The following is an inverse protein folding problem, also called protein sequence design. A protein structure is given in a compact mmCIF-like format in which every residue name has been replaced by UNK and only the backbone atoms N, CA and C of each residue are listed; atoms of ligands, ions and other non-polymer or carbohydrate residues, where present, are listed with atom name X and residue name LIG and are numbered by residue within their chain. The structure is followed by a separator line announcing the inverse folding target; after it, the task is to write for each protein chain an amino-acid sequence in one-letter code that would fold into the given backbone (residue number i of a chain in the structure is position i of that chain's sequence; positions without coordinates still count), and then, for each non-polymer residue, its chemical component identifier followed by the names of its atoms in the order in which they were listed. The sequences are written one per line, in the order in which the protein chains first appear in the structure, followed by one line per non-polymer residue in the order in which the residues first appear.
data_IF_179542696749
#
_entry.id   IF_179542696749
#
_cell.length_a   1.000
_cell.length_b   1.000
_cell.length_c   1.000
_cell.angle_alpha   90.00
_cell.angle_beta   90.00
_cell.angle_gamma   90.00
#
_symmetry.space_group_name_H-M   'P 1'
#
loop_
_entity.id
_entity.type
_entity.pdbx_description
1 polymer ?
#
# COMPACT_ATOMS: atom_id res chain seq x y z
N UNK A 1 6.07 17.62 -9.69
CA UNK A 1 7.44 16.84 -9.55
C UNK A 1 6.74 15.72 -10.83
N UNK A 2 5.81 14.72 -10.30
CA UNK A 2 4.70 13.68 -11.35
C UNK A 2 4.35 14.33 -12.33
N UNK A 3 3.81 15.40 -12.96
CA UNK A 3 3.16 15.77 -14.04
C UNK A 3 5.09 15.83 -14.80
N UNK A 4 5.74 16.55 -14.47
CA UNK A 4 6.93 16.75 -15.24
C UNK A 4 7.59 15.18 -15.69
N UNK A 5 7.80 14.06 -14.70
CA UNK A 5 8.54 13.33 -14.87
C UNK A 5 7.41 12.33 -15.37
N UNK A 6 6.44 12.29 -15.93
CA UNK A 6 5.94 11.41 -16.61
C UNK A 6 5.64 11.97 -17.92
N UNK A 7 5.34 13.59 -18.24
CA UNK A 7 5.82 13.71 -19.73
C UNK A 7 6.78 13.78 -20.09
N UNK A 8 7.91 13.64 -19.18
CA UNK A 8 9.57 13.55 -19.77
C UNK A 8 9.56 12.17 -20.37
N UNK A 9 9.01 11.10 -19.25
CA UNK A 9 8.97 10.22 -19.56
C UNK A 9 8.33 9.28 -21.16
N UNK A 10 7.26 9.86 -21.10
CA UNK A 10 5.89 10.01 -22.32
C UNK A 10 6.84 10.73 -23.35
N UNK A 11 7.25 11.60 -23.06
CA UNK A 11 8.42 12.16 -24.66
C UNK A 11 9.30 11.27 -24.73
N UNK A 12 9.96 11.01 -24.28
CA UNK A 12 11.06 9.90 -24.57
C UNK A 12 11.00 8.70 -24.93
N UNK A 13 9.34 8.01 -25.08
CA UNK A 13 9.15 6.95 -25.24
C UNK A 13 8.66 7.50 -26.81
N UNK A 14 8.49 8.63 -26.96
CA UNK A 14 8.08 9.11 -28.46
C UNK A 14 6.65 9.73 -28.83
N UNK A 15 5.93 9.68 -27.46
CA UNK A 15 4.45 10.21 -27.72
C UNK A 15 4.69 11.94 -27.97
N UNK A 16 3.76 12.09 -28.55
CA UNK A 16 3.74 14.03 -28.98
C UNK A 16 3.63 14.61 -27.66
N UNK A 17 4.15 15.61 -27.50
CA UNK A 17 4.16 16.72 -26.52
C UNK A 17 3.10 16.44 -25.72
N UNK A 18 1.99 17.12 -26.35
CA UNK A 18 0.90 17.63 -26.00
C UNK A 18 -0.38 16.55 -25.36
N UNK A 19 -0.30 15.41 -25.88
CA UNK A 19 -0.69 13.88 -25.37
C UNK A 19 0.21 13.61 -24.06
N UNK A 20 1.72 13.81 -23.89
CA UNK A 20 2.59 13.82 -23.34
C UNK A 20 2.22 14.45 -21.54
N UNK A 21 2.09 16.21 -21.77
CA UNK A 21 1.90 16.79 -21.36
C UNK A 21 0.40 16.77 -20.58
N UNK A 22 -0.75 16.40 -21.36
CA UNK A 22 -2.33 16.20 -20.48
C UNK A 22 -2.31 15.00 -19.88
N UNK A 23 -1.47 13.76 -20.52
CA UNK A 23 -1.11 13.10 -19.04
C UNK A 23 -0.80 12.83 -17.69
N UNK A 24 0.48 14.09 -18.12
CA UNK A 24 1.12 14.19 -16.80
C UNK A 24 0.12 15.04 -15.86
N UNK A 25 -0.27 16.34 -16.74
CA UNK A 25 -1.60 16.77 -15.83
C UNK A 25 -1.98 16.05 -15.20
N UNK A 26 -3.24 15.62 -16.15
CA UNK A 26 -4.47 14.77 -15.05
C UNK A 26 -3.67 14.12 -14.30
N UNK A 27 -2.63 12.94 -14.25
CA UNK A 27 -2.37 12.50 -13.63
C UNK A 27 -1.92 13.34 -11.73
N UNK A 28 -0.85 14.81 -12.30
CA UNK A 28 -1.00 15.28 -11.34
C UNK A 28 -2.44 15.87 -10.28
N UNK A 29 -3.14 16.66 -11.21
CA UNK A 29 -4.63 16.80 -10.37
C UNK A 29 -5.18 15.41 -10.09
N UNK A 30 -5.28 14.26 -10.23
CA UNK A 30 -6.27 13.23 -9.63
C UNK A 30 -4.92 12.54 -8.26
N UNK A 31 -3.48 13.03 -8.06
CA UNK A 31 -3.15 12.94 -7.25
C UNK A 31 -3.43 14.06 -6.07
N UNK A 32 -3.56 15.19 -6.51
CA UNK A 32 -3.89 15.97 -5.91
C UNK A 32 -5.20 16.40 -5.01
N UNK A 33 -6.18 15.87 -5.86
CA UNK A 33 -7.64 15.49 -5.72
C UNK A 33 -7.41 14.18 -4.46
N UNK A 34 -6.77 13.52 -4.74
CA UNK A 34 -6.46 12.40 -3.29
C UNK A 34 -6.07 12.84 -2.15
N UNK A 35 -5.00 13.33 -2.34
CA UNK A 35 -4.26 14.28 -0.87
C UNK A 35 -5.18 15.00 -0.24
N UNK A 36 -6.44 16.16 -1.34
CA UNK A 36 -6.64 16.63 -0.60
C UNK A 36 -8.43 16.19 0.10
N UNK A 37 -8.70 14.70 -0.56
CA UNK A 37 -9.71 13.80 -0.12
C UNK A 37 -9.57 13.45 0.96
N UNK A 38 -7.85 12.86 1.33
CA UNK A 38 -7.69 12.50 2.14
C UNK A 38 -7.34 13.39 3.41
N UNK A 39 -7.22 14.42 3.37
CA UNK A 39 -7.21 15.62 4.58
C UNK A 39 -8.32 15.73 4.80
N UNK A 40 -8.87 15.52 3.78
CA UNK A 40 -10.73 16.14 4.73
C UNK A 40 -11.19 15.38 5.54
N UNK A 41 -11.12 14.07 4.85
CA UNK A 41 -11.32 12.73 5.68
C UNK A 41 -10.64 13.12 7.06
N UNK A 42 -9.09 12.92 7.19
CA UNK A 42 -8.69 12.97 8.25
C UNK A 42 -8.58 13.55 9.28
N UNK A 43 -8.85 15.53 8.82
CA UNK A 43 -8.94 16.39 9.59
C UNK A 43 -10.70 16.08 10.11
N UNK A 44 -11.76 15.95 9.29
CA UNK A 44 -12.89 15.53 10.08
C UNK A 44 -13.13 14.58 11.52
N UNK A 45 -12.36 13.64 11.19
CA UNK A 45 -12.43 12.30 12.12
C UNK A 45 -11.09 12.30 13.12
N UNK A 46 -10.11 13.21 12.85
CA UNK A 46 -9.04 13.20 14.06
C UNK A 46 -9.59 14.08 15.56
N UNK A 47 -10.63 15.00 15.26
CA UNK A 47 -11.09 14.98 16.66
C UNK A 47 -11.93 14.78 17.54
N UNK A 48 -12.84 13.37 16.70
CA UNK A 48 -13.41 12.52 17.23
C UNK A 48 -12.63 11.25 18.04
N UNK A 49 -11.53 10.90 17.04
CA UNK A 49 -10.86 9.46 17.69
C UNK A 49 -9.89 10.37 18.64
N UNK A 50 -9.14 11.05 18.85
CA UNK A 50 -8.34 11.99 19.55
C UNK A 50 -9.54 11.84 20.89
N UNK A 51 -10.93 12.41 21.17
CA UNK A 51 -11.83 12.48 22.02
C UNK A 51 -12.12 10.82 23.03
N UNK A 52 -12.50 10.37 21.64
CA UNK A 52 -12.23 8.40 22.13
C UNK A 52 -11.22 8.19 22.75
N UNK A 53 -9.49 8.34 22.33
CA UNK A 53 -8.87 8.04 23.11
C UNK A 53 -9.06 8.91 24.47
N UNK A 54 -9.13 10.23 24.55
CA UNK A 54 -8.90 10.62 26.28
C UNK A 54 -9.58 10.21 27.13
N UNK A 55 -11.12 9.80 26.75
CA UNK A 55 -12.56 8.99 27.17
C UNK A 55 -12.05 7.65 27.34
N UNK A 56 -11.27 7.01 26.91
CA UNK A 56 -11.24 5.90 27.52
C UNK A 56 -9.89 5.48 28.22
N UNK A 57 -8.97 6.47 28.62
CA UNK A 57 -8.14 6.51 29.63
C UNK A 57 -6.45 5.57 29.27
N UNK A 58 -6.95 4.96 27.65
CA UNK A 58 -5.82 4.39 26.97
C UNK A 58 -4.33 5.03 26.42
N UNK A 59 -3.58 4.31 26.96
CA UNK A 59 -2.45 5.34 26.65
C UNK A 59 -1.51 4.95 25.13
N UNK A 60 -2.34 5.45 24.39
CA UNK A 60 -1.72 5.56 22.70
C UNK A 60 -0.71 7.03 22.50
N UNK A 61 0.23 6.72 22.43
CA UNK A 61 1.05 7.78 22.53
C UNK A 61 1.68 8.34 21.48
N UNK A 62 1.70 7.82 20.23
CA UNK A 62 1.85 7.32 19.22
C UNK A 62 1.08 8.30 18.11
N UNK A 63 0.86 9.11 17.10
CA UNK A 63 -0.10 9.24 16.30
C UNK A 63 0.35 8.83 14.89
N UNK A 64 -0.88 7.86 14.19
CA UNK A 64 -0.86 7.54 12.86
C UNK A 64 -0.95 8.65 11.95
N UNK A 65 -0.24 9.34 11.50
CA UNK A 65 -0.24 10.89 10.96
C UNK A 65 -0.11 10.52 9.46
N UNK A 66 -0.43 8.83 9.09
CA UNK A 66 -0.59 8.79 7.58
C UNK A 66 0.47 9.24 6.91
N UNK A 67 0.25 9.40 5.37
CA UNK A 67 1.74 9.03 4.54
C UNK A 67 2.14 10.54 4.28
N UNK A 68 0.95 11.83 4.44
CA UNK A 68 1.91 13.16 4.02
C UNK A 68 3.20 13.50 4.93
N UNK A 69 3.23 12.90 6.30
CA UNK A 69 4.23 13.51 7.14
C UNK A 69 5.72 12.76 6.43
N UNK A 70 5.50 11.34 6.15
CA UNK A 70 6.61 10.59 5.76
C UNK A 70 6.98 10.74 4.30
N UNK A 71 6.32 11.31 3.19
CA UNK A 71 6.48 11.93 1.33
C UNK A 71 7.14 13.28 1.67
N UNK A 72 6.85 13.92 3.07
CA UNK A 72 7.82 15.12 2.97
C UNK A 72 8.77 14.90 3.90
N UNK A 73 9.19 14.17 4.69
CA UNK A 73 10.32 13.44 5.26
C UNK A 73 11.31 12.97 3.96
N UNK A 74 11.08 12.16 3.51
CA UNK A 74 11.58 11.45 2.11
C UNK A 74 11.87 12.55 1.40
N UNK A 75 11.09 13.21 0.34
CA UNK A 75 11.48 14.06 -0.45
C UNK A 75 12.13 15.64 -0.11
N UNK A 76 12.66 15.36 1.57
CA UNK A 76 13.48 16.66 2.04
C UNK A 76 14.55 16.19 1.92
N UNK A 77 14.91 14.65 1.80
CA UNK A 77 16.39 13.95 2.12
C UNK A 77 17.20 14.26 0.50
N UNK A 78 18.09 14.52 0.42
CA UNK A 78 19.46 14.37 -0.78
C UNK A 78 19.08 12.73 -1.51
N UNK A 79 19.09 11.79 -0.31
CA UNK A 79 19.23 10.55 -0.30
C UNK A 79 17.63 9.82 -1.16
N UNK A 80 16.97 10.68 -1.20
CA UNK A 80 15.49 10.25 -2.10
C UNK A 80 16.07 10.13 -3.55
N UNK A 81 16.71 11.17 -3.87
CA UNK A 81 17.20 11.52 -5.42
C UNK A 81 17.99 10.58 -5.60
N UNK A 82 19.31 10.10 -4.83
CA UNK A 82 20.03 9.00 -5.17
C UNK A 82 19.28 7.64 -5.09
N UNK A 83 18.37 7.52 -4.05
CA UNK A 83 17.53 6.01 -4.22
C UNK A 83 16.58 6.01 -5.26
N UNK A 84 16.18 7.09 -5.75
CA UNK A 84 15.45 7.03 -7.03
C UNK A 84 16.20 6.79 -8.30
N UNK A 85 17.53 6.99 -8.49
CA UNK A 85 18.60 6.65 -9.64
C UNK A 85 18.88 4.95 -9.37
N UNK A 86 19.49 4.57 -7.95
CA UNK A 86 19.31 3.18 -7.72
C UNK A 86 17.95 2.45 -8.38
N UNK A 87 16.88 2.90 -8.04
CA UNK A 87 15.87 1.59 -8.88
C UNK A 87 15.89 1.85 -9.90
N UNK A 88 15.62 2.95 -10.33
CA UNK A 88 16.02 3.00 -12.03
C UNK A 88 16.58 2.28 -12.84
N UNK A 89 18.15 2.27 -12.28
CA UNK A 89 18.96 1.69 -12.94
C UNK A 89 18.68 0.09 -12.09
N UNK A 90 18.18 -0.27 -11.43
CA UNK A 90 17.27 -2.19 -11.13
C UNK A 90 16.56 -2.33 -12.03
N UNK A 91 15.60 -1.12 -12.15
CA UNK A 91 14.31 -1.55 -13.18
C UNK A 91 14.95 -1.54 -14.39
N UNK A 92 15.71 -0.83 -14.94
CA UNK A 92 16.56 -1.05 -16.60
C UNK A 92 17.29 -2.17 -17.02
N UNK A 93 17.85 -2.20 -15.23
CA UNK A 93 19.00 -4.34 -15.69
C UNK A 93 18.34 -4.98 -15.62
N UNK A 94 16.92 -5.44 -14.92
CA UNK A 94 15.88 -6.33 -14.88
C UNK A 94 15.14 -6.64 -16.47
N UNK A 95 14.83 -5.30 -16.82
CA UNK A 95 14.15 -5.51 -17.85
C UNK A 95 14.81 -5.96 -19.18
N UNK A 96 16.76 -5.70 -18.84
CA UNK A 96 17.12 -5.87 -20.22
C UNK A 96 17.95 -7.24 -19.57
N UNK A 97 17.64 -8.18 -18.93
CA UNK A 97 18.24 -9.49 -18.60
C UNK A 97 16.90 -9.97 -18.44
N UNK A 98 16.03 -9.58 -18.95
CA UNK A 98 14.73 -10.26 -19.17
C UNK A 98 13.78 -10.64 -17.86
N UNK A 99 14.29 -10.25 -16.74
CA UNK A 99 13.57 -10.85 -15.42
C UNK A 99 12.56 -9.88 -14.94
N UNK A 100 12.08 -8.69 -15.61
CA UNK A 100 10.61 -8.56 -15.47
C UNK A 100 10.12 -7.92 -16.76
N UNK A 101 8.79 -7.73 -16.85
CA UNK A 101 8.31 -7.00 -18.11
C UNK A 101 7.73 -5.64 -17.85
N UNK A 102 7.57 -4.97 -16.51
CA UNK A 102 7.52 -3.74 -15.60
C UNK A 102 7.88 -2.61 -15.97
N UNK A 103 7.77 -1.54 -16.71
CA UNK A 103 8.70 -0.80 -16.16
C UNK A 103 7.88 0.33 -15.07
N UNK A 104 8.72 0.34 -14.25
CA UNK A 104 8.42 1.12 -12.70
C UNK A 104 8.27 2.59 -12.82
N UNK A 105 7.58 3.40 -13.18
CA UNK A 105 6.87 4.80 -13.20
C UNK A 105 6.70 5.51 -11.90
N UNK A 106 6.15 4.27 -11.04
CA UNK A 106 5.44 4.74 -9.86
C UNK A 106 6.61 5.66 -8.72
N UNK A 107 6.34 6.94 -8.98
CA UNK A 107 7.59 7.82 -8.41
C UNK A 107 6.91 8.27 -6.78
N UNK A 108 5.51 8.07 -6.80
CA UNK A 108 5.32 7.84 -5.36
C UNK A 108 5.97 6.59 -4.33
N UNK A 109 6.15 5.39 -4.93
CA UNK A 109 6.87 4.31 -4.42
C UNK A 109 8.30 4.92 -4.25
N UNK A 110 9.15 5.51 -5.08
CA UNK A 110 10.30 6.25 -5.01
C UNK A 110 10.34 6.54 -3.44
N UNK A 111 9.20 7.58 -2.50
CA UNK A 111 9.60 8.08 -1.52
C UNK A 111 9.20 6.86 0.21
N UNK A 112 8.33 5.61 -0.73
CA UNK A 112 8.70 4.63 -0.20
C UNK A 112 9.39 3.59 0.61
N UNK A 113 10.76 4.15 -0.92
CA UNK A 113 11.71 2.94 -0.96
C UNK A 113 12.77 4.12 -0.29
N UNK A 114 12.71 5.17 -0.86
CA UNK A 114 13.84 6.03 0.33
C UNK A 114 13.40 6.01 1.68
N UNK A 115 12.33 6.12 2.25
CA UNK A 115 11.70 6.08 3.48
C UNK A 115 12.64 4.56 4.17
N UNK A 116 12.32 3.60 3.46
CA UNK A 116 12.99 2.09 4.10
C UNK A 116 14.38 2.50 3.83
N UNK A 117 15.37 3.05 3.28
CA UNK A 117 16.65 3.42 3.46
C UNK A 117 17.22 4.55 4.37
N UNK A 118 16.38 5.57 4.32
CA UNK A 118 16.19 6.12 5.50
C UNK A 118 16.26 5.88 6.74
N UNK A 119 15.22 5.07 6.77
CA UNK A 119 14.84 4.35 8.14
C UNK A 119 16.20 3.15 8.76
N UNK A 120 16.66 2.65 7.82
CA UNK A 120 18.11 1.57 7.90
C UNK A 120 18.94 2.84 8.37
N UNK A 121 19.28 3.86 8.28
CA UNK A 121 20.30 4.50 7.86
C UNK A 121 19.91 4.96 9.44
N UNK A 122 19.04 5.60 9.49
CA UNK A 122 18.30 5.96 11.41
C UNK A 122 18.86 4.96 12.37
N UNK A 123 18.66 3.65 12.35
CA UNK A 123 19.06 2.97 12.94
C UNK A 123 20.26 2.11 12.82
N UNK A 124 21.28 2.78 12.11
CA UNK A 124 23.00 2.35 12.06
C UNK A 124 23.93 1.87 10.71
N UNK A 125 23.09 1.90 9.76
CA UNK A 125 23.66 1.44 8.74
C UNK A 125 24.30 2.63 7.65
N UNK A 126 25.21 2.14 6.89
CA UNK A 126 26.09 2.85 6.33
C UNK A 126 24.25 3.67 4.87
N UNK A 127 25.81 4.07 4.11
CA UNK A 127 24.39 4.48 2.57
C UNK A 127 24.72 3.28 2.03
N UNK A 128 25.69 2.51 1.70
CA UNK A 128 26.20 0.95 0.98
C UNK A 128 25.16 -0.17 1.78
N UNK A 129 24.84 -0.32 3.03
CA UNK A 129 24.17 -1.13 3.40
C UNK A 129 22.61 -1.12 3.00
N UNK A 130 22.04 0.76 3.09
CA UNK A 130 21.07 0.99 2.91
C UNK A 130 20.77 0.97 1.50
N UNK A 131 21.10 0.38 0.35
CA UNK A 131 21.47 0.90 -0.46
C UNK A 131 20.86 -0.59 -0.99
N UNK A 132 21.81 -1.30 -0.59
CA UNK A 132 21.43 -2.80 -0.44
C UNK A 132 20.07 -3.57 -0.27
N UNK A 133 19.96 -3.15 0.86
CA UNK A 133 18.24 -2.83 1.17
C UNK A 133 16.96 -2.41 0.40
N UNK A 134 17.55 -1.23 -0.28
CA UNK A 134 16.63 -0.89 -0.91
C UNK A 134 16.49 -1.45 -2.48
N UNK A 135 17.73 -2.06 -2.91
CA UNK A 135 17.85 -2.70 -3.85
C UNK A 135 16.60 -3.96 -4.14
N UNK A 136 17.11 -4.65 -2.94
CA UNK A 136 16.62 -6.35 -2.63
C UNK A 136 15.01 -5.61 -2.58
N UNK A 137 14.03 -5.06 -1.76
CA UNK A 137 12.95 -4.58 -1.87
C UNK A 137 12.76 -4.55 -3.10
N UNK A 138 13.43 -3.27 -3.92
CA UNK A 138 13.07 -2.92 -5.05
C UNK A 138 13.06 -4.36 -6.39
N UNK A 139 13.96 -5.24 -6.36
CA UNK A 139 13.49 -6.54 -7.12
C UNK A 139 12.64 -7.34 -6.53
N UNK A 140 12.01 -7.12 -5.09
CA UNK A 140 10.83 -8.48 -4.94
C UNK A 140 9.79 -7.48 -5.86
N UNK A 141 9.39 -6.00 -5.21
CA UNK A 141 8.43 -5.46 -5.51
C UNK A 141 7.99 -5.06 -7.43
N UNK A 142 9.27 -5.03 -7.81
CA UNK A 142 8.89 -5.47 -9.07
C UNK A 142 8.76 -6.69 -9.58
N UNK A 143 9.14 -7.59 -9.80
CA UNK A 143 8.69 -9.02 -9.47
C UNK A 143 7.39 -9.34 -9.31
N UNK A 144 7.26 -8.94 -8.40
CA UNK A 144 5.68 -9.13 -7.88
C UNK A 144 4.55 -8.59 -8.60
N UNK A 145 5.07 -7.26 -9.35
CA UNK A 145 4.05 -6.28 -10.03
C UNK A 145 3.71 -7.41 -11.45
N UNK A 146 4.94 -7.90 -11.65
CA UNK A 146 4.78 -9.12 -13.54
C UNK A 146 3.81 -10.06 -12.20
N UNK A 147 4.02 -10.92 -11.53
CA UNK A 147 2.85 -11.85 -11.05
C UNK A 147 1.34 -11.53 -10.86
N UNK A 148 1.25 -10.11 -10.37
CA UNK A 148 -0.22 -9.66 -9.74
C UNK A 148 -0.95 -9.17 -11.39
N UNK A 149 -0.18 -8.92 -12.25
CA UNK A 149 -0.84 -8.36 -13.93
C UNK A 149 -1.94 -8.81 -14.38
N UNK A 150 -1.71 -10.42 -14.05
CA UNK A 150 -3.40 -10.82 -14.41
C UNK A 150 -4.48 -10.84 -13.46
N UNK A 151 -4.53 -11.23 -12.53
CA UNK A 151 -5.06 -10.78 -11.58
C UNK A 151 -5.78 -9.27 -11.75
N UNK A 152 -5.13 -8.26 -11.64
CA UNK A 152 -5.22 -6.61 -12.05
C UNK A 152 -6.49 -6.83 -13.71
N UNK A 153 -6.10 -7.40 -14.74
CA UNK A 153 -6.82 -7.78 -15.51
C UNK A 153 -7.99 -8.05 -15.07
N UNK A 154 -8.45 -9.12 -14.57
CA UNK A 154 -9.60 -9.69 -14.37
C UNK A 154 -10.49 -9.08 -13.00
N UNK A 155 -9.99 -8.70 -12.00
CA UNK A 155 -10.61 -7.41 -11.26
C UNK A 155 -11.22 -6.42 -11.88
N UNK A 156 -10.03 -5.80 -13.01
CA UNK A 156 -11.01 -4.70 -13.55
C UNK A 156 -11.70 -5.06 -14.99
N UNK A 157 -11.97 -6.30 -15.31
CA UNK A 157 -12.53 -6.73 -16.30
C UNK A 157 -11.92 -6.00 -17.60
N UNK A 158 -10.77 -5.55 -18.06
CA UNK A 158 -9.69 -4.96 -18.41
C UNK A 158 -8.91 -6.62 -19.83
N UNK A 159 -9.11 -5.54 -21.07
CA UNK A 159 -8.13 -6.62 -21.89
C UNK A 159 -6.85 -7.17 -21.01
N UNK A 160 -6.19 -8.28 -22.07
CA UNK A 160 -4.83 -8.41 -21.61
C UNK A 160 -3.73 -7.49 -22.35
N UNK A 161 -4.51 -6.88 -23.26
CA UNK A 161 -3.49 -5.89 -23.65
C UNK A 161 -3.15 -4.38 -22.49
N UNK A 162 -4.22 -4.44 -22.02
CA UNK A 162 -4.01 -3.40 -20.87
C UNK A 162 -2.89 -3.45 -19.84
N UNK A 163 -2.17 -2.10 -19.96
CA UNK A 163 -0.75 -2.41 -19.61
C UNK A 163 -0.32 -2.07 -17.99
N UNK A 164 -1.71 -1.88 -17.27
CA UNK A 164 -1.42 -1.63 -15.92
C UNK A 164 -1.18 -2.48 -15.29
N UNK A 165 -0.24 -2.29 -13.86
CA UNK A 165 0.18 -2.89 -13.00
C UNK A 165 0.62 -2.67 -11.21
N UNK A 166 1.08 -2.52 -10.71
CA UNK A 166 1.41 -1.78 -9.77
C UNK A 166 3.01 -2.31 -8.80
N UNK A 167 3.52 -1.30 -8.89
CA UNK A 167 4.94 -1.38 -7.97
C UNK A 167 4.67 -1.09 -6.26
N UNK A 168 3.22 -0.77 -6.06
CA UNK A 168 3.83 -0.90 -4.81
C UNK A 168 3.57 -1.51 -3.16
N UNK A 169 4.89 -0.94 -2.42
CA UNK A 169 5.50 -1.86 -1.39
C UNK A 169 4.11 -2.49 -0.51
N UNK A 170 3.11 -2.01 0.22
CA UNK A 170 1.75 -2.90 0.58
C UNK A 170 1.76 -4.27 -0.14
N UNK A 171 2.11 -4.40 -1.37
CA UNK A 171 2.24 -5.75 -2.12
C UNK A 171 3.74 -7.16 -1.52
N UNK A 172 4.33 -6.00 -0.85
CA UNK A 172 5.03 -6.78 -0.34
C UNK A 172 4.56 -8.31 0.86
N UNK A 173 3.78 -7.89 1.13
CA UNK A 173 2.56 -8.64 2.21
C UNK A 173 2.02 -9.71 1.84
N UNK A 174 2.01 -9.62 -0.04
CA UNK A 174 1.24 -10.50 -0.69
C UNK A 174 1.95 -12.25 0.04
N UNK A 175 2.88 -12.58 0.33
CA UNK A 175 3.58 -13.87 0.66
C UNK A 175 2.70 -14.33 1.72
N UNK A 176 2.40 -13.38 2.33
CA UNK A 176 2.20 -13.57 3.92
C UNK A 176 0.71 -13.70 3.50
N UNK A 177 -0.23 -13.14 3.20
CA UNK A 177 -1.81 -13.16 2.94
C UNK A 177 -1.81 -14.30 2.04
N UNK A 178 -0.96 -14.61 1.09
CA UNK A 178 -1.30 -16.06 0.12
C UNK A 178 -0.93 -17.05 1.51
N UNK A 179 -0.32 -17.17 2.15
CA UNK A 179 -0.52 -18.65 3.21
C UNK A 179 -1.77 -18.60 3.98
N UNK A 180 -1.87 -17.76 4.31
CA UNK A 180 -3.18 -17.61 5.24
C UNK A 180 -4.84 -17.77 4.06
N UNK A 181 -4.51 -17.10 2.56
CA UNK A 181 -5.57 -17.46 1.90
C UNK A 181 -5.41 -18.92 1.32
N UNK A 182 -4.05 -19.53 1.25
CA UNK A 182 -4.20 -21.29 1.00
C UNK A 182 -4.65 -21.37 2.39
N UNK A 183 -4.10 -21.64 3.21
CA UNK A 183 -4.80 -22.29 4.90
C UNK A 183 -6.06 -22.47 4.94
N UNK A 184 -7.02 -21.37 4.18
CA UNK A 184 -8.58 -21.14 4.34
C UNK A 184 -8.81 -22.14 3.05
N UNK A 185 -8.51 -22.31 1.76
CA UNK A 185 -8.70 -22.99 1.18
C UNK A 185 -8.60 -24.69 1.49
N UNK A 186 -7.36 -25.13 2.49
CA UNK A 186 -7.41 -26.05 2.56
C UNK A 186 -8.63 -26.69 4.18
N UNK A 187 -8.80 -25.30 4.89
CA UNK A 187 -9.32 -25.74 6.30
C UNK A 187 -11.00 -25.19 6.28
N UNK A 188 -10.77 -24.37 5.21
CA UNK A 188 -12.55 -23.45 5.60
C UNK A 188 -12.78 -23.17 4.91
N UNK A 189 -12.92 -24.00 3.45
CA UNK A 189 -13.54 -23.84 2.44
C UNK A 189 -14.82 -23.34 2.16
N UNK A 190 -15.97 -23.76 3.59
CA UNK A 190 -16.54 -23.62 3.55
C UNK A 190 -17.43 -22.28 4.10
N UNK A 191 -15.93 -21.42 4.46
CA UNK A 191 -16.41 -19.84 4.14
C UNK A 191 -16.55 -19.29 2.41
N UNK A 192 -16.61 -19.82 1.46
CA UNK A 192 -16.31 -19.01 0.34
C UNK A 192 -17.95 -19.01 -0.10
N UNK A 193 -18.94 -20.18 0.40
CA UNK A 193 -20.43 -20.10 0.55
C UNK A 193 -20.99 -18.85 1.29
N UNK A 194 -20.32 -18.19 1.65
CA UNK A 194 -20.59 -17.15 2.20
C UNK A 194 -20.21 -15.33 1.50
N UNK A 195 -19.00 -16.11 1.45
CA UNK A 195 -18.67 -14.96 0.59
C UNK A 195 -18.94 -14.40 -0.60
N UNK A 196 -18.69 -12.67 -0.85
CA UNK A 196 -19.09 -11.93 -2.26
C UNK A 196 -18.48 -11.29 -2.49
N UNK A 197 -18.22 -10.90 -3.91
CA UNK A 197 -17.79 -10.05 -4.68
C UNK A 197 -18.69 -9.05 -4.60
N UNK A 198 -18.27 -7.57 -4.95
CA UNK A 198 -18.75 -6.54 -4.98
C UNK A 198 -20.82 -6.25 -5.92
N UNK A 199 -20.74 -7.25 -6.70
CA UNK A 199 -21.28 -7.53 -7.98
C UNK A 199 -22.86 -8.13 -7.08
N UNK A 200 -22.17 -9.06 -6.35
CA UNK A 200 -22.98 -10.02 -5.73
C UNK A 200 -23.72 -8.93 -4.42
N UNK A 201 -22.75 -8.09 -3.45
CA UNK A 201 -23.04 -7.67 -2.90
C UNK A 201 -24.22 -6.49 -3.16
N UNK A 202 -24.09 -5.87 -4.39
CA UNK A 202 -24.78 -4.65 -4.95
C UNK A 202 -25.95 -5.77 -5.44
N UNK A 203 -25.94 -6.68 -5.87
CA UNK A 203 -27.45 -7.79 -6.23
C UNK A 203 -28.10 -7.85 -5.38
N UNK A 204 -27.51 -8.09 -3.65
CA UNK A 204 -27.97 -8.83 -2.51
C UNK A 204 -28.82 -7.46 -1.77
N UNK A 205 -28.03 -6.09 -1.45
CA UNK A 205 -28.57 -4.75 -0.81
C UNK A 205 -28.43 -3.85 -1.40
N UNK A 206 -28.22 -3.76 -2.83
CA UNK A 206 -28.17 -2.39 -3.39
C UNK A 206 -27.89 -1.24 -3.10
N UNK A 207 -28.67 -0.55 -2.41
CA UNK A 207 -28.14 0.86 -1.92
C UNK A 207 -27.25 0.33 -0.95
N UNK A 208 -27.21 -0.40 -0.09
CA UNK A 208 -26.78 -0.65 1.75
C UNK A 208 -25.23 -1.02 1.15
N UNK A 209 -25.21 -1.85 0.10
CA UNK A 209 -23.69 -1.59 -0.71
C UNK A 209 -22.90 -0.80 -1.26
N UNK A 210 -23.46 0.03 -1.08
CA UNK A 210 -22.99 1.06 -1.94
C UNK A 210 -21.90 2.23 -1.23
N UNK A 211 -20.40 2.52 -2.05
CA UNK A 211 -19.42 3.52 -1.53
C UNK A 211 -20.25 4.31 -0.12
N UNK A 212 -20.80 4.79 -1.11
CA UNK A 212 -21.70 6.48 0.34
C UNK A 212 -22.19 5.82 1.34
N UNK A 213 -23.11 4.59 1.18
CA UNK A 213 -23.65 3.75 2.49
C UNK A 213 -22.51 3.42 3.52
N UNK A 214 -21.24 2.43 2.50
CA UNK A 214 -20.01 2.71 4.14
C UNK A 214 -19.51 3.74 4.34
N UNK A 215 -19.33 4.70 3.62
CA UNK A 215 -18.84 5.83 4.43
C UNK A 215 -19.68 6.11 5.57
N UNK A 216 -21.40 6.53 5.65
CA UNK A 216 -21.99 6.62 6.15
C UNK A 216 -22.19 5.67 7.52
N UNK A 217 -21.39 4.37 6.97
CA UNK A 217 -21.47 3.65 8.35
C UNK A 217 -20.18 4.30 9.03
N UNK A 218 -19.03 4.04 8.61
CA UNK A 218 -17.66 4.68 8.73
C UNK A 218 -17.65 6.14 9.83
N UNK A 219 -18.66 7.00 9.26
CA UNK A 219 -19.12 7.80 10.25
C UNK A 219 -20.04 7.75 11.20
N UNK A 220 -20.50 7.06 11.25
CA UNK A 220 -21.80 6.91 12.79
C UNK A 220 -21.08 5.97 13.66
N UNK A 221 -20.53 5.16 13.03
CA UNK A 221 -19.45 4.58 14.20
C UNK A 221 -18.38 5.28 14.66
N UNK A 222 -17.54 6.04 14.08
CA UNK A 222 -16.70 7.04 14.44
C UNK A 222 -17.30 8.00 15.49
N UNK A 223 -18.53 8.73 15.35
CA UNK A 223 -19.31 9.87 15.66
C UNK A 223 -19.91 8.96 16.83
N UNK A 224 -20.74 7.75 17.23
CA UNK A 224 -20.75 7.05 18.34
C UNK A 224 -19.96 6.82 19.29
N UNK A 225 -19.15 6.06 18.84
CA UNK A 225 -17.74 5.70 19.09
C UNK A 225 -16.90 7.03 20.03
N UNK A 226 -16.97 8.06 19.70
CA UNK A 226 -16.71 9.30 20.56
C UNK A 226 -17.72 10.03 20.69
N UNK A 227 -18.64 9.65 21.56
CA UNK A 227 -19.93 10.27 22.15
C UNK A 227 -20.15 11.69 21.79
N UNK A 228 -19.90 11.60 20.13
CA UNK A 228 -20.27 13.14 19.54
C UNK A 228 -22.18 13.29 19.24
N UNK A 229 -22.33 14.48 19.35
CA UNK A 229 -23.59 14.82 19.42
C UNK A 229 -24.25 14.70 17.96
N UNK A 230 -25.63 14.74 17.73
CA UNK A 230 -26.19 13.74 16.30
C UNK A 230 -26.12 14.45 15.17
N UNK A 231 -25.47 15.53 15.33
CA UNK A 231 -25.46 16.92 13.90
C UNK A 231 -23.86 16.43 13.51
N UNK A 232 -22.57 16.20 14.97
CA UNK A 232 -21.43 15.73 14.43
C UNK A 232 -21.20 14.72 14.05
N UNK A 233 -22.06 13.38 14.09
CA UNK A 233 -22.45 12.15 13.93
C UNK A 233 -22.67 12.55 12.47
N UNK A 234 -23.95 12.90 11.91
CA UNK A 234 -24.37 13.35 10.53
C UNK A 234 -23.30 14.12 9.61
N UNK A 235 -22.68 14.98 9.99
CA UNK A 235 -21.48 15.63 9.78
C UNK A 235 -20.14 14.64 8.92
N UNK A 236 -19.78 13.94 10.15
CA UNK A 236 -18.62 12.81 9.97
C UNK A 236 -19.67 11.65 8.76
N UNK A 237 -21.13 11.10 8.55
CA UNK A 237 -20.72 10.49 8.04
C UNK A 237 -21.03 10.49 6.69
N UNK A 238 -21.63 12.31 6.38
CA UNK A 238 -22.10 12.49 5.12
C UNK A 238 -20.42 13.29 4.59
N UNK A 239 -19.45 13.54 5.55
CA UNK A 239 -18.07 14.06 4.89
C UNK A 239 -16.94 12.27 4.35
N UNK A 240 -17.64 11.59 5.31
CA UNK A 240 -16.54 10.01 5.03
C UNK A 240 -17.52 9.51 3.86
N UNK A 241 -18.64 9.95 3.96
CA UNK A 241 -19.39 9.20 1.92
C UNK A 241 -19.01 10.29 0.86
N UNK A 242 -19.15 11.34 1.12
CA UNK A 242 -18.38 11.95 -0.18
C UNK A 242 -16.90 12.08 -0.71
N UNK A 243 -15.85 11.64 0.99
CA UNK A 243 -14.71 11.09 0.06
C UNK A 243 -14.74 9.97 -0.23
N UNK A 244 -15.63 8.73 0.01
CA UNK A 244 -15.55 7.79 -0.21
C UNK A 244 -15.58 7.58 -2.08
N UNK A 245 -16.93 8.29 -2.26
CA UNK A 245 -16.92 8.50 -3.57
C UNK A 245 -16.68 9.45 -4.72
N UNK A 246 -15.73 10.24 -4.07
CA UNK A 246 -14.44 11.27 -4.53
C UNK A 246 -13.43 10.38 -4.85
N UNK A 247 -12.92 9.37 -4.35
CA UNK A 247 -12.02 8.71 -4.52
C UNK A 247 -12.13 7.65 -6.09
N UNK A 248 -13.41 7.20 -5.89
CA UNK A 248 -13.32 6.54 -7.20
C UNK A 248 -13.63 7.39 -8.40
N UNK A 249 -13.98 8.65 -8.44
CA UNK A 249 -14.15 9.43 -9.32
C UNK A 249 -12.95 10.20 -9.76
N UNK A 250 -11.85 9.79 -8.94
CA UNK A 250 -10.57 10.63 -9.23
C UNK A 250 -9.43 9.19 -9.66
N UNK A 251 -9.95 8.27 -9.34
CA UNK A 251 -9.10 6.81 -9.25
C UNK A 251 -9.40 6.74 -10.83
N UNK A 252 -10.36 7.21 -11.67
CA UNK A 252 -10.73 7.22 -12.97
C UNK A 252 -10.03 7.88 -13.52
N UNK A 253 -9.17 9.01 -13.28
CA UNK A 253 -8.25 9.47 -13.71
C UNK A 253 -6.96 9.67 -13.93
N UNK A 254 -6.77 8.34 -12.72
CA UNK A 254 -5.23 7.95 -12.57
C UNK A 254 -5.58 6.96 -14.00
N UNK A 255 -6.04 6.11 -14.38
CA UNK A 255 -6.11 5.72 -15.22
C UNK A 255 -6.09 5.83 -16.84
N UNK A 256 -7.06 7.23 -16.97
CA UNK A 256 -6.79 8.16 -17.88
C UNK A 256 -5.67 8.79 -18.08
N UNK A 257 -4.76 9.23 -16.89
CA UNK A 257 -3.68 9.93 -17.13
C UNK A 257 -2.51 9.14 -17.71
N UNK A 258 -2.69 7.76 -17.70
CA UNK A 258 -1.44 6.89 -17.80
C UNK A 258 -1.61 5.83 -19.36
N UNK A 259 -2.76 6.19 -20.05
CA UNK A 259 -3.00 6.23 -21.13
C UNK A 259 -1.94 6.25 -22.45
N UNK A 260 -1.50 8.01 -22.71
CA UNK A 260 -0.84 8.48 -23.84
C UNK A 260 0.80 7.27 -23.12
N UNK A 261 1.19 7.03 -22.35
CA UNK A 261 2.23 7.12 -21.64
C UNK A 261 2.38 5.49 -22.25
N UNK A 262 1.22 4.44 -21.91
CA UNK A 262 0.86 3.37 -21.96
C UNK A 262 0.86 3.26 -23.69
N UNK A 263 0.74 3.72 -24.53
CA UNK A 263 0.85 3.78 -25.84
C UNK A 263 2.06 4.12 -25.99
N UNK A 264 2.67 5.04 -25.51
CA UNK A 264 4.54 5.57 -25.87
C UNK A 264 4.85 3.94 -25.22
N UNK A 265 5.00 3.30 -24.17
CA UNK A 265 5.67 2.12 -24.08
C UNK A 265 5.19 0.97 -25.05
N UNK A 266 3.89 0.62 -25.81
CA UNK A 266 3.68 -0.20 -26.30
C UNK A 266 4.50 0.13 -28.02
N UNK A 267 4.14 1.37 -28.34
CA UNK A 267 5.13 1.87 -29.38
C UNK A 267 6.91 2.20 -29.65
N UNK A 268 7.00 2.23 -28.16
CA UNK A 268 8.83 1.91 -28.35
C UNK A 268 9.11 0.33 -28.55
N UNK A 269 8.18 -0.84 -27.34
CA UNK A 269 8.38 -1.64 -27.39
C UNK A 269 8.55 -2.24 -28.59
N UNK A 270 7.70 -2.30 -29.38
CA UNK A 270 7.49 -2.80 -30.59
C UNK A 270 8.49 -2.45 -32.16
N UNK A 271 8.98 -1.07 -31.44
CA UNK A 271 10.19 -0.37 -32.58
C UNK A 271 11.53 -0.61 -31.63
N UNK A 272 12.17 -1.22 -30.68
CA UNK A 272 12.90 -1.64 -30.14
C UNK A 272 13.57 -2.78 -30.52
N UNK A 273 14.53 -2.85 -31.16
CA UNK A 273 15.37 -4.51 -31.42
C UNK A 273 15.45 -5.36 -30.22
N UNK A 274 15.59 -4.37 -29.15
CA UNK A 274 15.79 -5.41 -27.74
C UNK A 274 14.73 -5.83 -27.27
N UNK A 275 13.96 -5.23 -27.31
CA UNK A 275 12.24 -5.32 -26.87
C UNK A 275 11.42 -5.88 -27.66
N UNK A 276 11.44 -6.29 -28.78
CA UNK A 276 10.90 -6.69 -29.63
C UNK A 276 9.96 -8.20 -29.68
N UNK A 277 8.44 -7.67 -29.27
CA UNK A 277 7.60 -8.96 -29.40
C UNK A 277 7.41 -9.04 -27.86
N UNK A 278 7.72 -7.96 -26.72
CA UNK A 278 7.55 -8.52 -25.35
C UNK A 278 6.58 -7.30 -25.17
N UNK A 279 5.82 -7.73 -24.41
CA UNK A 279 4.44 -6.43 -23.83
C UNK A 279 5.22 -6.26 -22.50
N UNK A 280 5.65 -4.42 -22.17
CA UNK A 280 5.60 -3.98 -21.73
C UNK A 280 4.33 -3.73 -20.35
N UNK A 281 4.43 -3.80 -18.95
CA UNK A 281 3.82 -2.98 -18.09
C UNK A 281 4.25 -2.10 -17.27
N UNK A 282 2.99 -1.24 -16.77
CA UNK A 282 3.55 -0.41 -16.29
C UNK A 282 2.82 -0.11 -15.22
N UNK A 283 3.90 0.14 -14.09
CA UNK A 283 4.18 -0.07 -12.48
C UNK A 283 3.84 0.85 -12.31
N UNK A 284 2.42 1.43 -11.47
CA UNK A 284 1.76 2.30 -10.73
C UNK A 284 1.62 2.49 -9.39
N UNK A 285 0.92 3.62 -8.87
CA UNK A 285 0.42 3.31 -7.35
C UNK A 285 -1.04 2.43 -7.36
N UNK A 286 -1.04 2.37 -6.41
CA UNK A 286 -2.30 1.29 -5.89
C UNK A 286 -3.70 2.11 -6.45
N UNK A 287 -3.68 3.05 -6.24
CA UNK A 287 -5.11 4.47 -6.61
C UNK A 287 -5.89 3.77 -7.99
N UNK A 288 -5.26 3.28 -8.58
CA UNK A 288 -5.67 3.00 -9.78
C UNK A 288 -7.10 1.75 -9.90
N UNK A 289 -6.85 1.03 -8.88
CA UNK A 289 -8.13 -0.02 -8.00
C UNK A 289 -8.87 0.68 -7.07
N UNK A 290 -8.71 2.07 -6.48
CA UNK A 290 -9.05 2.75 -5.80
C UNK A 290 -11.26 2.10 -6.09
N UNK A 291 -11.55 2.56 -7.28
CA UNK A 291 -12.99 2.43 -7.98
C UNK A 291 -13.50 0.97 -7.27
N UNK A 292 -12.84 -0.15 -6.73
CA UNK A 292 -13.42 -1.19 -6.20
C UNK A 292 -14.07 -1.30 -4.84
N UNK A 293 -15.29 -1.20 -4.78
CA UNK A 293 -16.06 -1.40 -3.62
C UNK A 293 -15.48 -2.68 -2.20
N UNK A 294 -14.81 -3.56 -2.66
CA UNK A 294 -14.37 -4.79 -2.00
C UNK A 294 -13.38 -4.06 -1.03
N UNK A 295 -12.27 -3.07 -1.66
CA UNK A 295 -11.29 -2.47 -1.05
C UNK A 295 -12.13 -2.03 0.23
N UNK A 296 -13.02 -0.41 -0.21
CA UNK A 296 -13.57 -0.11 0.86
C UNK A 296 -14.14 -0.66 2.02
N UNK A 297 -15.30 -1.70 1.35
CA UNK A 297 -15.80 -2.82 1.89
C UNK A 297 -15.21 -3.73 3.47
N UNK A 298 -13.62 -3.65 2.96
CA UNK A 298 -13.04 -4.43 3.90
C UNK A 298 -12.01 -3.47 4.46
N UNK A 299 -11.74 -1.90 4.09
CA UNK A 299 -11.32 -0.96 4.95
C UNK A 299 -12.42 -0.64 5.67
N UNK A 300 -13.32 -0.75 5.98
CA UNK A 300 -14.36 -0.37 6.97
C UNK A 300 -14.78 -1.12 7.67
N UNK A 301 -14.84 -2.63 7.37
CA UNK A 301 -14.96 -3.75 8.57
C UNK A 301 -13.79 -3.95 9.20
N UNK A 302 -12.63 -3.53 8.76
CA UNK A 302 -11.32 -4.02 9.14
C UNK A 302 -11.09 -2.46 10.29
N UNK A 303 -11.72 -1.62 10.39
CA UNK A 303 -11.20 -0.22 10.79
C UNK A 303 -11.55 -0.28 12.27
N UNK A 304 -13.00 -1.21 12.71
CA UNK A 304 -13.13 -1.22 14.48
C UNK A 304 -12.38 -2.07 14.85
N UNK A 305 -11.90 -3.31 14.04
CA UNK A 305 -10.88 -4.18 14.55
C UNK A 305 -9.48 -3.97 14.69
N UNK A 306 -9.19 -3.05 13.71
CA UNK A 306 -7.87 -2.14 14.12
C UNK A 306 -7.66 -1.39 15.23
N UNK A 307 -8.86 -0.59 15.63
CA UNK A 307 -9.01 0.31 16.81
C UNK A 307 -8.51 -0.47 18.48
N UNK A 308 -9.51 -1.92 18.06
CA UNK A 308 -9.86 -2.54 19.53
C UNK A 308 -8.55 -3.28 19.66
N UNK A 309 -7.96 -3.87 18.66
CA UNK A 309 -6.55 -4.51 18.57
C UNK A 309 -5.14 -3.54 19.05
N UNK A 310 -5.03 -2.05 18.32
CA UNK A 310 -4.24 -0.98 18.94
C UNK A 310 -4.58 -0.71 20.60
N UNK A 311 -5.72 -0.83 20.78
CA UNK A 311 -6.04 -1.02 22.29
C UNK A 311 -5.41 -2.21 23.04
N UNK A 312 -5.91 -3.62 22.60
CA UNK A 312 -5.69 -4.70 23.37
C UNK A 312 -4.03 -4.16 23.16
N UNK A 313 -3.66 -4.62 22.38
CA UNK A 313 -1.65 -4.58 22.33
C UNK A 313 -1.38 -3.50 23.09
N UNK A 314 -2.06 -2.47 23.23
CA UNK A 314 -1.22 -1.18 23.81
C UNK A 314 -1.07 -1.95 25.86
N UNK A 315 -1.90 -2.74 26.13
CA UNK A 315 -2.12 -3.46 27.12
C UNK A 315 -1.11 -4.40 27.30
N UNK A 316 -0.13 -4.93 26.41
CA UNK A 316 0.58 -6.12 26.28
C UNK A 316 2.37 -5.60 26.40
N UNK A 317 2.76 -5.54 27.51
CA UNK A 317 4.28 -5.66 27.82
C UNK A 317 5.53 -5.90 27.28
N UNK A 318 6.12 -5.04 26.45
CA UNK A 318 7.05 -5.36 25.41
C UNK A 318 8.44 -5.21 26.02
N UNK A 319 9.24 -5.16 26.45
CA UNK A 319 10.43 -4.59 27.49
C UNK A 319 11.60 -4.52 26.19
N UNK A 320 11.62 -5.29 24.77
CA UNK A 320 12.15 -5.04 23.96
C UNK A 320 12.28 -3.75 23.00
N UNK A 321 10.86 -3.33 23.27
CA UNK A 321 10.77 -2.17 22.29
C UNK A 321 10.91 -1.00 23.40
N UNK A 322 11.32 0.00 22.70
CA UNK A 322 11.31 1.36 23.03
C UNK A 322 11.16 1.72 23.87
N UNK A 323 11.56 2.80 25.06
CA UNK A 323 11.52 3.15 26.02
C UNK A 323 10.67 4.27 26.04
N UNK A 324 10.58 5.29 24.83
CA UNK A 324 9.96 6.05 24.09
C UNK A 324 8.31 5.59 24.09
N UNK A 325 8.06 4.67 23.78
CA UNK A 325 6.84 4.33 23.55
C UNK A 325 6.14 3.60 24.67
N UNK A 326 6.68 3.42 25.53
CA UNK A 326 6.18 2.47 26.86
C UNK A 326 6.72 1.70 26.61
N UNK A 327 7.05 0.78 26.45
CA UNK A 327 7.93 -1.07 26.70
C UNK A 327 6.29 -1.56 26.33
N UNK A 328 5.52 -1.68 25.20
CA UNK A 328 4.46 -1.91 24.85
C UNK A 328 4.17 -2.92 23.38
N UNK A 329 3.86 -3.40 22.88
CA UNK A 329 3.49 -3.92 21.85
C UNK A 329 3.12 -2.70 20.83
N UNK A 330 2.19 -1.95 21.41
CA UNK A 330 1.92 -1.13 20.29
C UNK A 330 1.15 0.11 20.92
N UNK A 331 2.12 1.20 20.85
CA UNK A 331 2.06 2.58 20.89
C UNK A 331 1.17 3.69 20.36
N UNK A 332 0.84 2.68 19.16
CA UNK A 332 0.21 3.91 17.89
C UNK A 332 -1.54 3.98 18.30
N UNK A 333 -2.18 5.47 18.05
CA UNK A 333 -3.49 5.86 17.96
C UNK A 333 -3.51 5.57 16.28
N UNK A 334 -4.33 4.32 15.61
CA UNK A 334 -4.22 3.33 14.03
C UNK A 334 -5.15 5.23 13.05
N UNK A 335 -4.84 6.12 13.72
CA UNK A 335 -5.86 7.55 13.36
C UNK A 335 -6.39 7.79 11.64
N UNK A 336 -4.69 7.25 10.73
CA UNK A 336 -5.03 7.35 9.37
C UNK A 336 -5.52 6.29 8.57
N UNK A 337 -5.25 4.84 9.38
CA UNK A 337 -5.46 3.94 9.27
C UNK A 337 -6.88 3.31 9.53
N UNK A 338 -7.50 4.11 10.27
CA UNK A 338 -8.92 3.34 10.13
C UNK A 338 -9.63 4.01 9.27
N UNK A 339 -9.27 5.39 8.46
CA UNK A 339 -9.48 5.55 7.13
C UNK A 339 -9.41 5.27 5.94
N UNK A 340 -8.05 4.92 6.21
CA UNK A 340 -7.93 4.30 4.90
C UNK A 340 -6.62 3.10 5.20
N UNK A 341 -7.14 2.07 5.02
CA UNK A 341 -6.58 0.74 5.40
C UNK A 341 -5.79 0.21 3.88
N UNK A 342 -4.45 0.54 4.21
CA UNK A 342 -3.72 0.17 2.88
C UNK A 342 -3.21 -1.30 3.01
N UNK A 343 -3.51 -2.06 3.70
CA UNK A 343 -3.28 -3.48 3.57
C UNK A 343 -4.71 -3.65 2.44
N UNK A 344 -5.72 -3.32 2.75
CA UNK A 344 -7.11 -3.55 1.29
C UNK A 344 -6.93 -4.08 0.43
N UNK A 345 -6.16 -3.14 -0.52
CA UNK A 345 -5.87 -3.58 -1.95
C UNK A 345 -5.07 -4.76 -1.73
N UNK A 346 -3.72 -5.18 -1.07
CA UNK A 346 -3.09 -6.39 -1.44
C UNK A 346 -4.30 -7.22 -0.83
N UNK A 347 -4.99 -7.51 -0.02
CA UNK A 347 -5.86 -8.45 0.49
C UNK A 347 -6.82 -8.87 -1.16
N UNK A 348 -7.07 -7.62 -1.46
CA UNK A 348 -8.15 -8.13 -2.94
C UNK A 348 -7.27 -8.32 -3.79
N UNK A 349 -5.94 -8.23 -4.31
CA UNK A 349 -5.18 -9.04 -5.01
C UNK A 349 -5.14 -10.69 -4.64
N UNK A 350 -4.98 -11.07 -3.15
CA UNK A 350 -4.43 -12.10 -2.98
C UNK A 350 -5.80 -13.17 -2.84
N UNK A 351 -6.86 -12.74 -2.79
CA UNK A 351 -8.26 -13.14 -2.20
C UNK A 351 -9.15 -13.20 -3.37
N UNK A 352 -8.63 -12.13 -4.42
CA UNK A 352 -9.65 -12.06 -5.91
C UNK A 352 -10.74 -11.62 -5.30
N UNK A 353 -10.89 -10.67 -4.07
CA UNK A 353 -11.83 -10.13 -4.13
C UNK A 353 -13.02 -10.47 -3.20
N UNK A 354 -12.59 -11.78 -2.24
CA UNK A 354 -13.51 -12.25 -1.62
C UNK A 354 -13.47 -11.54 -0.01
N UNK A 355 -14.39 -10.97 -0.31
CA UNK A 355 -14.64 -9.88 1.30
C UNK A 355 -14.45 -10.05 2.34
N UNK A 356 -15.25 -11.52 3.04
CA UNK A 356 -15.33 -12.39 4.20
C UNK A 356 -13.82 -12.57 4.02
N UNK A 357 -12.80 -13.27 3.33
CA UNK A 357 -11.47 -13.58 3.59
C UNK A 357 -10.95 -12.21 3.66
N UNK A 358 -10.46 -11.60 2.87
CA UNK A 358 -10.29 -10.24 3.09
C UNK A 358 -10.15 -9.80 4.56
N UNK A 359 -11.27 -9.40 4.97
CA UNK A 359 -11.31 -9.24 6.41
C UNK A 359 -10.72 -10.09 7.54
N UNK A 360 -11.22 -11.69 7.26
CA UNK A 360 -10.52 -12.22 8.33
C UNK A 360 -8.81 -12.56 7.97
N UNK A 361 -8.50 -12.32 7.18
CA UNK A 361 -7.12 -12.88 6.76
C UNK A 361 -6.74 -11.03 7.32
N UNK A 362 -7.15 -10.01 7.15
CA UNK A 362 -7.29 -8.40 7.42
C UNK A 362 -6.86 -8.44 8.89
N UNK A 363 -7.83 -8.84 9.82
CA UNK A 363 -8.12 -8.70 11.14
C UNK A 363 -6.45 -9.39 11.72
N UNK A 364 -6.54 -10.67 11.07
CA UNK A 364 -5.03 -11.98 11.60
C UNK A 364 -3.83 -10.82 11.32
N UNK A 365 -3.98 -10.11 10.60
CA UNK A 365 -2.51 -9.40 10.48
C UNK A 365 -2.13 -7.86 10.62
N UNK A 366 -3.27 -7.25 10.62
CA UNK A 366 -3.19 -5.83 11.46
C UNK A 366 -2.44 -5.50 12.35
N UNK A 367 -2.05 -6.51 13.41
CA UNK A 367 -1.39 -6.22 14.78
C UNK A 367 0.28 -6.54 14.22
N UNK A 368 0.38 -7.29 13.07
CA UNK A 368 1.68 -6.50 12.63
C UNK A 368 2.43 -5.54 12.55
N UNK A 369 1.07 -4.65 11.30
CA UNK A 369 1.17 -3.52 11.33
C UNK A 369 1.36 -2.15 12.24
N UNK A 370 0.70 -2.80 13.32
CA UNK A 370 0.68 -1.62 14.46
C UNK A 370 2.41 -2.26 15.18
N UNK A 371 2.90 -3.14 15.42
CA UNK A 371 4.01 -3.29 15.94
C UNK A 371 4.84 -2.54 15.12
N UNK A 372 5.61 -3.06 13.76
CA UNK A 372 6.47 -2.46 13.05
C UNK A 372 6.25 -0.85 13.17
N UNK A 373 4.91 -0.62 13.07
CA UNK A 373 4.49 0.83 12.75
C UNK A 373 5.35 1.66 14.37
N UNK A 374 5.07 1.18 15.48
CA UNK A 374 5.40 1.50 16.86
C UNK A 374 7.21 1.46 17.19
N UNK A 375 7.94 0.62 16.19
CA UNK A 375 9.19 0.35 16.46
C UNK A 375 9.88 1.11 15.05
N UNK A 376 9.23 2.00 14.37
CA UNK A 376 9.90 3.14 13.28
C UNK A 376 9.19 5.09 13.92
N UNK A 377 8.50 5.03 14.79
CA UNK A 377 7.60 5.80 15.30
C UNK A 377 8.94 6.93 15.90
N UNK A 378 10.29 6.39 16.44
CA UNK A 378 10.94 6.90 16.78
C UNK A 378 12.01 7.99 15.59
N UNK A 379 12.32 7.14 14.38
CA UNK A 379 12.54 7.71 13.10
C UNK A 379 11.81 8.60 12.52
N UNK A 380 10.27 8.40 12.44
CA UNK A 380 9.23 9.05 11.88
C UNK A 380 9.49 10.66 12.48
N UNK A 381 8.97 10.76 13.84
CA UNK A 381 9.31 11.69 14.79
C UNK A 381 10.50 12.48 14.61
N UNK A 382 11.79 12.18 14.99
CA UNK A 382 12.49 13.03 14.70
C UNK A 382 13.22 13.43 13.42
N UNK A 383 13.01 12.88 12.53
CA UNK A 383 13.24 12.84 11.46
C UNK A 383 12.40 14.19 10.41
N UNK A 384 10.82 14.10 10.84
CA UNK A 384 9.66 15.00 10.41
C UNK A 384 9.94 16.14 11.26
N UNK A 385 10.90 15.99 12.40
CA UNK A 385 10.78 17.46 13.28
C UNK A 385 11.99 18.06 12.44
N UNK A 386 12.64 17.41 12.11
CA UNK A 386 14.41 18.38 11.25
C UNK A 386 13.93 18.70 9.66
N UNK A 387 12.92 18.14 9.71
CA UNK A 387 12.09 18.93 8.11
C UNK A 387 10.79 19.78 8.36
N UNK A 388 10.46 20.22 9.40
CA UNK A 388 9.67 20.95 9.81
C UNK A 388 8.41 20.23 9.02
N UNK A 389 7.94 18.72 9.20
CA UNK A 389 6.82 18.21 8.62
C UNK A 389 6.29 17.63 9.80
N UNK A 390 6.21 18.26 11.19
CA UNK A 390 5.53 17.53 12.32
C UNK A 390 3.85 17.81 12.09
N UNK A 391 3.34 19.08 11.14
CA UNK A 391 1.98 18.84 10.57
C UNK A 391 1.23 19.21 11.52
N UNK A 392 1.45 20.42 12.92
CA UNK A 392 0.87 19.93 14.05
C UNK A 392 1.18 18.76 15.23
N UNK A 393 1.46 17.67 14.74
CA UNK A 393 1.27 16.76 15.97
C UNK A 393 2.57 17.10 17.37
N UNK A 394 2.29 17.28 18.46
CA UNK A 394 2.93 17.24 19.27
C UNK A 394 3.34 16.05 20.29
N UNK A 395 3.09 15.40 19.57
CA UNK A 395 3.83 13.37 19.91
C UNK A 395 4.69 12.81 19.14
N UNK A 396 4.81 11.60 19.82
CA UNK A 396 5.39 10.30 18.71
C UNK A 396 4.31 10.29 17.62
N UNK A 397 5.03 10.32 15.98
CA UNK A 397 4.31 10.00 14.90
C UNK A 397 4.81 8.97 14.12
N UNK A 398 3.82 8.17 13.50
CA UNK A 398 4.16 7.03 12.51
C UNK A 398 3.33 6.92 11.44
N UNK A 399 3.43 5.70 10.91
CA UNK A 399 2.26 5.53 9.40
C UNK A 399 2.14 3.95 10.05
N UNK A 400 0.67 3.69 10.16
CA UNK A 400 0.74 2.53 10.64
C UNK A 400 0.69 1.82 9.72
N UNK A 401 -0.72 1.79 8.94
CA UNK A 401 -0.94 0.13 7.59
C UNK A 401 -0.69 0.68 5.79
N UNK A 402 -0.53 2.17 5.78
CA UNK A 402 -0.25 2.34 4.50
C UNK A 402 1.38 1.89 3.56
N UNK A 403 2.23 1.61 4.85
CA UNK A 403 3.24 0.96 4.58
C UNK A 403 3.57 -0.16 5.53
N UNK A 404 3.91 -1.39 4.27
CA UNK A 404 3.74 -2.36 5.21
C UNK A 404 4.96 -2.93 6.48
N UNK A 405 4.37 -3.85 7.34
CA UNK A 405 5.88 -4.58 8.13
C UNK A 405 6.96 -4.86 7.54
N UNK A 406 6.90 -6.02 6.73
CA UNK A 406 8.13 -6.76 6.23
C UNK A 406 9.24 -5.53 5.93
N UNK A 407 9.51 -4.23 5.42
CA UNK A 407 10.26 -3.43 5.14
C UNK A 407 10.71 -2.55 6.40
N UNK A 408 9.63 -2.10 7.44
CA UNK A 408 10.18 -1.54 8.22
C UNK A 408 10.35 -2.45 9.10
N UNK A 409 10.40 -3.75 9.19
CA UNK A 409 11.39 -4.91 10.28
C UNK A 409 12.55 -4.94 9.68
N UNK A 410 12.66 -4.62 7.97
CA UNK A 410 13.74 -5.27 7.30
C UNK A 410 14.80 -3.79 7.78
N UNK A 411 14.40 -2.65 7.60
CA UNK A 411 15.04 -1.58 8.16
C UNK A 411 15.12 -1.53 9.20
N UNK A 412 14.14 -1.57 10.54
CA UNK A 412 15.05 -1.54 11.75
C UNK A 412 15.98 -2.90 12.25
N UNK A 413 15.70 -4.17 11.41
CA UNK A 413 16.78 -5.43 12.19
C UNK A 413 18.11 -4.78 11.36
N UNK A 414 18.02 -4.94 10.20
CA UNK A 414 19.57 -4.03 9.38
C UNK A 414 20.45 -3.35 9.66
N UNK A 415 19.43 -2.19 10.20
CA UNK A 415 20.17 -1.22 10.93
C UNK A 415 21.21 -1.20 11.83
N UNK A 416 20.01 -1.93 12.70
CA UNK A 416 20.95 -2.45 13.98
C UNK A 416 22.06 -2.94 14.08
N UNK A 417 21.84 -3.97 13.14
CA UNK A 417 22.52 -5.14 13.07
C UNK A 417 24.22 -4.22 12.36
N UNK A 418 23.76 -3.38 11.58
CA UNK A 418 25.27 -2.43 11.12
C UNK A 418 25.63 -1.92 12.02
N UNK A 419 24.93 -1.69 13.14
CA UNK A 419 25.47 -0.53 14.50
C UNK A 419 26.44 -1.83 15.36
N UNK A 420 26.51 -2.86 14.62
CA UNK A 420 27.39 -3.96 15.27
C UNK A 420 26.40 -4.69 16.09
N UNK A 421 25.42 -5.03 16.51
CA UNK A 421 24.60 -5.93 17.14
C UNK A 421 24.40 -7.32 16.66
N UNK A 422 25.20 -8.27 17.14
CA UNK A 422 25.39 -9.28 16.97
C UNK A 422 24.12 -10.41 16.89
N UNK A 423 23.27 -10.23 17.32
CA UNK A 423 22.04 -10.14 18.03
C UNK A 423 21.04 -10.13 16.54
N UNK A 424 21.02 -8.65 16.26
CA UNK A 424 20.45 -8.67 14.99
C UNK A 424 20.85 -8.61 13.53
N UNK A 425 22.16 -9.01 13.75
CA UNK A 425 22.78 -9.80 12.21
C UNK A 425 22.16 -10.63 12.45
N UNK A 426 21.77 -11.94 13.35
CA UNK A 426 21.21 -13.19 13.22
C UNK A 426 19.80 -13.13 12.92
N UNK A 427 19.18 -12.21 13.72
CA UNK A 427 17.73 -12.20 13.36
C UNK A 427 17.33 -11.05 11.75
N UNK A 428 18.66 -10.56 10.95
CA UNK A 428 18.20 -10.00 9.63
C UNK A 428 18.31 -11.15 8.80
N UNK A 429 19.23 -11.83 8.88
CA UNK A 429 19.57 -13.30 7.86
C UNK A 429 18.50 -14.48 7.93
N UNK A 430 17.82 -14.65 9.49
CA UNK A 430 16.64 -15.33 9.16
C UNK A 430 15.58 -14.64 8.61
N UNK A 431 15.04 -13.50 9.08
CA UNK A 431 14.11 -12.43 8.71
C UNK A 431 14.55 -12.56 6.74
N UNK A 432 15.08 -12.14 6.26
CA UNK A 432 15.59 -12.33 4.81
C UNK A 432 15.08 -13.40 4.42
N UNK A 433 16.01 -14.47 5.10
CA UNK A 433 15.94 -15.80 4.53
C UNK A 433 14.52 -16.62 4.72
N UNK A 434 13.93 -16.23 5.40
CA UNK A 434 11.96 -16.51 5.32
C UNK A 434 11.43 -15.88 4.58
N UNK A 435 11.78 -14.53 4.60
CA UNK A 435 11.20 -13.66 3.41
C UNK A 435 11.16 -14.10 2.03
N UNK A 436 12.47 -14.47 1.89
CA UNK A 436 12.71 -15.51 0.35
C UNK A 436 12.35 -16.17 -0.28
N UNK A 437 12.32 -17.50 0.91
CA UNK A 437 11.45 -18.88 1.08
C UNK A 437 10.29 -18.78 0.98
N UNK A 438 9.62 -17.96 1.64
CA UNK A 438 7.55 -17.11 1.41
C UNK A 438 7.35 -16.58 -0.12
N UNK A 439 8.35 -15.44 -0.67
CA UNK A 439 8.27 -14.76 -1.76
C UNK A 439 8.22 -16.27 -3.06
N UNK A 440 9.48 -17.17 -2.44
CA UNK A 440 9.79 -18.30 -3.93
C UNK A 440 8.23 -19.21 -3.52
N UNK A 441 7.91 -19.54 -3.02
CA UNK A 441 6.54 -19.91 -2.21
C UNK A 441 5.51 -19.56 -3.21
N UNK A 442 5.25 -17.97 -2.88
CA UNK A 442 4.37 -17.22 -3.52
C UNK A 442 3.88 -17.26 -5.08
N UNK A 443 5.63 -16.83 -5.34
CA UNK A 443 6.15 -16.53 -6.47
C UNK A 443 5.38 -18.24 -7.38
N UNK A 444 5.18 -19.36 -6.93
CA UNK A 444 4.97 -20.26 -7.48
C UNK A 444 3.33 -20.28 -7.73
N UNK A 445 3.04 -19.97 -6.64
CA UNK A 445 1.32 -20.06 -6.19
C UNK A 445 0.88 -19.09 -7.24
N UNK A 446 1.36 -17.83 -7.70
CA UNK A 446 1.27 -17.05 -8.33
C UNK A 446 0.94 -17.25 -10.03
N UNK A 447 1.97 -17.70 -10.45
CA UNK A 447 2.27 -18.23 -11.84
C UNK A 447 0.90 -19.57 -11.82
N UNK A 448 1.25 -20.63 -11.17
CA UNK A 448 -0.21 -21.47 -11.41
C UNK A 448 -1.61 -21.05 -11.25
N UNK A 449 -1.45 -19.90 -10.55
CA UNK A 449 -3.34 -19.29 -10.83
C UNK A 449 -3.32 -18.54 -12.10
N UNK A 450 -1.82 -17.54 -12.96
CA UNK A 450 -1.95 -17.26 -13.77
C UNK A 450 -2.13 -17.84 -15.33
N UNK A 451 -1.29 -19.24 -14.92
CA UNK A 451 -1.81 -20.47 -16.19
C UNK A 451 -2.85 -20.98 -16.33
N UNK A 452 -3.86 -21.05 -14.78
CA UNK A 452 -5.88 -21.54 -14.55
C UNK A 452 -5.95 -20.11 -15.58
N UNK A 453 -5.97 -19.49 -15.30
CA UNK A 453 -6.55 -17.90 -15.83
C UNK A 453 -6.42 -18.01 -16.89
N UNK A 454 -4.94 -18.25 -18.33
CA UNK A 454 -4.91 -17.68 -19.28
C UNK A 454 -5.83 -19.18 -19.63
N UNK A 455 -5.60 -20.36 -18.89
CA UNK A 455 -6.63 -21.41 -19.40
C UNK A 455 -7.90 -21.12 -19.83
N UNK A 456 -8.39 -20.51 -18.74
CA UNK A 456 -9.94 -19.76 -18.97
C UNK A 456 -10.30 -18.75 -20.23
N UNK A 457 -9.50 -17.88 -20.55
CA UNK A 457 -9.31 -16.66 -21.13
C UNK A 457 -9.19 -17.50 -22.52
N UNK A 458 -8.48 -18.78 -22.51
CA UNK A 458 -8.05 -19.40 -24.19
C UNK A 458 -8.64 -20.91 -24.17
N UNK A 459 -9.66 -21.22 -23.93
CA UNK A 459 -9.92 -22.81 -23.95
C UNK A 459 -9.16 -23.20 -25.45
N UNK A 460 -9.52 -22.51 -26.89
CA UNK A 460 -9.08 -23.06 -27.77
C UNK A 460 -7.48 -23.44 -27.94
N UNK A 461 -6.54 -22.96 -26.55
CA UNK A 461 -5.15 -22.63 -26.86
C UNK A 461 -4.97 -24.53 -26.01
N UNK A 462 -5.83 -24.76 -25.12
CA UNK A 462 -5.41 -26.02 -24.41
C UNK A 462 -6.07 -27.37 -25.02
N UNK A 463 -6.87 -27.76 -25.93
CA UNK A 463 -7.45 -28.42 -26.73
C UNK A 463 -8.88 -29.34 -26.03
N UNK A 464 -9.09 -28.72 -25.18
CA UNK A 464 -10.66 -28.78 -23.98
C UNK A 464 -11.98 -28.52 -25.27
#
# INVERSE_FOLDING_TARGET
MMTIFITLVSVLLGVKFSKALEGGVKLGIAITGISAVISVLSGAFSSALTQFVESTGFQLTITDAGWAPLATITWGSPYTLYFLLVLVIVNIVMIVLNKTNTIDVDIFDVWHLAFVGLACIYFGANLFVATLLVVLVGVFKIINSDLMKPTFNDLLGAPESNPMTTTHMNYMMNPIFMMFNKFFDRFLPWLDKYDFDSNKLNSKIGFWGSRFAIGIYLGVFVGILSHQTPAQIFTLAFTAATCLELFSIIGSWFIQSVEPLSQGIADFANNSKWLKGRSLNVGLDWPFIAGRSEVWACANILAPILLFEALLLSSIPAPWMPEEVGRVLNGVLPLSSIIVTGLSPALLVVTRGKIIRMCVIGAIVQPIFLIAATLVSGFVTTTAAAVGASQGFTGLITMATMEGPVEKFLAFFIGNAASGSALYVGISVVAISLYIVAFLWYRKEMLKRNEEYEKELHPEKTGL
#
